data_IF_488987300540
#
_entry.id   IF_488987300540
#
_cell.length_a   1.000
_cell.length_b   1.000
_cell.length_c   1.000
_cell.angle_alpha   90.00
_cell.angle_beta   90.00
_cell.angle_gamma   90.00
#
_symmetry.space_group_name_H-M   'P 1'
#
loop_
_entity.id
_entity.type
_entity.pdbx_description
1 polymer ?
#
# COMPACT_ATOMS: atom_id res chain seq x y z
N UNK A 1 -6.61 19.63 29.27
CA UNK A 1 -5.59 18.66 29.31
C UNK A 1 -5.77 17.75 27.93
N UNK A 2 -5.06 17.74 27.15
CA UNK A 2 -5.19 16.94 25.92
C UNK A 2 -4.79 15.37 26.03
N UNK A 3 -5.86 14.65 25.94
CA UNK A 3 -6.16 12.95 25.76
C UNK A 3 -5.72 13.18 24.53
N UNK A 4 -4.37 12.59 23.92
CA UNK A 4 -3.80 12.32 23.00
C UNK A 4 -4.86 10.59 22.78
N UNK A 5 -5.91 10.19 21.87
CA UNK A 5 -5.70 9.34 21.58
C UNK A 5 -5.13 8.80 20.40
N UNK A 6 -4.21 8.14 21.03
CA UNK A 6 -3.32 7.29 20.04
C UNK A 6 -4.00 6.65 19.09
N UNK A 7 -4.92 6.56 18.67
CA UNK A 7 -5.35 6.00 17.45
C UNK A 7 -4.69 4.38 16.58
N UNK A 8 -4.06 3.74 17.94
CA UNK A 8 -3.31 2.68 16.72
C UNK A 8 -4.79 1.87 15.94
N UNK A 9 -5.16 2.63 14.71
CA UNK A 9 -5.83 2.30 13.61
C UNK A 9 -4.94 1.08 13.32
N UNK A 10 -5.47 0.08 13.89
CA UNK A 10 -5.35 -1.50 13.19
C UNK A 10 -4.15 -1.44 11.75
N UNK A 11 -3.01 -1.32 11.84
CA UNK A 11 -2.20 -1.50 10.09
C UNK A 11 -2.75 -2.25 9.60
N UNK A 12 -3.57 -2.32 8.65
CA UNK A 12 -3.81 -3.45 8.14
C UNK A 12 -3.07 -3.84 6.92
N UNK A 13 -2.59 -4.81 6.88
CA UNK A 13 -0.94 -4.98 6.10
C UNK A 13 -1.40 -6.50 4.96
N UNK A 14 -1.39 -6.27 4.07
CA UNK A 14 -1.81 -6.77 3.12
C UNK A 14 -0.67 -7.44 2.24
N UNK A 15 -0.39 -8.72 1.59
CA UNK A 15 0.34 -9.61 1.24
C UNK A 15 0.46 -8.87 -0.60
N UNK A 16 1.39 -9.41 -1.45
CA UNK A 16 1.76 -9.52 -2.59
C UNK A 16 -0.15 -10.10 -3.17
N UNK A 17 -0.47 -11.39 -3.09
CA UNK A 17 -1.71 -11.91 -3.85
C UNK A 17 -2.76 -10.19 -3.30
N UNK A 18 -2.89 -9.93 -2.19
CA UNK A 18 -4.08 -8.92 -2.10
C UNK A 18 -3.82 -8.01 -2.88
N UNK A 19 -2.80 -7.42 -2.86
CA UNK A 19 -1.88 -6.01 -3.46
C UNK A 19 -2.22 -5.89 -4.99
N UNK A 20 -2.29 -7.55 -5.54
CA UNK A 20 -2.37 -8.05 -6.78
C UNK A 20 -3.94 -7.48 -7.45
N UNK A 21 -4.65 -8.32 -6.25
CA UNK A 21 -6.38 -8.15 -6.47
C UNK A 21 -6.37 -6.51 -6.28
N UNK A 22 -5.98 -5.79 -5.79
CA UNK A 22 -6.53 -4.32 -5.72
C UNK A 22 -6.12 -3.48 -6.61
N UNK A 23 -4.74 -3.51 -7.10
CA UNK A 23 -4.39 -2.54 -7.99
C UNK A 23 -4.75 -3.55 -10.04
N UNK A 24 -5.03 -5.10 -9.78
CA UNK A 24 -5.31 -5.27 -10.76
C UNK A 24 -4.00 -5.67 -11.66
N UNK A 25 -2.98 -5.20 -11.55
CA UNK A 25 -1.57 -5.18 -11.56
C UNK A 25 -1.07 -6.21 -11.45
N UNK A 26 0.07 -6.86 -12.67
CA UNK A 26 0.43 -7.98 -12.66
C UNK A 26 1.93 -8.03 -11.65
N UNK A 27 2.36 -8.94 -10.83
CA UNK A 27 3.70 -8.66 -10.13
C UNK A 27 4.81 -7.76 -10.66
N UNK A 28 5.04 -8.19 -12.11
CA UNK A 28 6.48 -7.23 -12.59
C UNK A 28 6.01 -6.02 -12.27
N UNK A 29 5.06 -5.45 -12.98
CA UNK A 29 4.49 -3.80 -12.71
C UNK A 29 4.59 -3.53 -10.51
N UNK A 30 3.84 -4.60 -10.18
CA UNK A 30 4.41 -4.20 -8.78
C UNK A 30 6.09 -4.42 -8.15
N UNK A 31 6.35 -4.82 -8.81
CA UNK A 31 7.99 -4.89 -8.92
C UNK A 31 8.69 -3.64 -9.66
N UNK A 32 8.14 -2.95 -10.17
CA UNK A 32 8.39 -1.70 -10.73
C UNK A 32 8.11 -0.65 -10.10
N UNK A 33 7.39 -0.29 -9.57
CA UNK A 33 6.37 0.53 -8.58
C UNK A 33 7.30 0.35 -7.10
N UNK A 34 7.44 -0.60 -6.83
CA UNK A 34 8.72 -0.95 -5.21
C UNK A 34 9.61 -0.39 -5.82
N UNK A 35 10.24 -0.77 -6.81
CA UNK A 35 11.41 -0.36 -7.17
C UNK A 35 11.65 1.54 -7.65
N UNK A 36 10.65 2.15 -7.76
CA UNK A 36 10.15 3.51 -7.81
C UNK A 36 9.57 4.34 -7.17
N UNK A 37 9.30 3.41 -6.01
CA UNK A 37 9.37 3.97 -4.12
C UNK A 37 8.13 4.58 -4.49
N UNK A 38 6.97 4.37 -5.45
CA UNK A 38 5.71 4.47 -5.33
C UNK A 38 4.91 3.63 -3.77
N UNK A 39 5.54 2.29 -3.78
CA UNK A 39 5.09 1.41 -3.15
C UNK A 39 6.04 0.82 -2.24
N UNK A 40 5.80 0.85 -0.71
CA UNK A 40 6.54 0.68 0.71
C UNK A 40 6.62 -0.72 0.80
N UNK A 41 7.35 -1.71 0.68
CA UNK A 41 7.31 -2.85 1.07
C UNK A 41 7.34 -2.83 2.21
N UNK A 42 7.09 -2.98 3.36
CA UNK A 42 6.82 -3.75 5.36
C UNK A 42 7.54 -4.89 4.89
N UNK A 43 8.55 -5.65 5.73
CA UNK A 43 9.06 -7.09 5.50
C UNK A 43 8.92 -6.85 7.21
N UNK A 44 8.08 -8.20 6.58
CA UNK A 44 7.41 -8.37 8.54
C UNK A 44 7.88 -10.11 8.52
N UNK A 45 9.00 -10.22 9.17
CA UNK A 45 9.84 -11.54 9.36
C UNK A 45 10.06 -12.09 7.71
N UNK A 46 9.37 -13.49 7.43
CA UNK A 46 9.64 -13.46 6.45
C UNK A 46 8.84 -13.65 4.92
N UNK A 47 7.74 -12.73 5.04
CA UNK A 47 7.06 -12.08 4.11
C UNK A 47 7.14 -10.74 4.03
N UNK A 48 6.88 -10.07 2.67
CA UNK A 48 7.49 -8.79 2.38
C UNK A 48 5.17 -8.85 2.41
N UNK A 49 4.98 -7.41 3.30
CA UNK A 49 3.29 -6.97 3.32
C UNK A 49 3.58 -5.57 3.12
N UNK A 50 2.60 -5.30 2.58
CA UNK A 50 2.21 -3.51 2.74
C UNK A 50 1.30 -3.14 3.37
N UNK A 51 1.03 -1.30 4.19
CA UNK A 51 0.24 -0.90 4.31
C UNK A 51 -1.18 -0.93 3.32
N UNK A 52 -2.62 -1.34 3.49
CA UNK A 52 -3.86 -1.17 3.11
C UNK A 52 -3.77 0.15 2.80
N UNK A 53 -3.30 0.77 3.69
CA UNK A 53 -3.58 2.35 3.39
C UNK A 53 -2.71 3.44 2.47
N UNK A 54 -1.68 2.39 2.70
CA UNK A 54 -0.56 3.43 1.74
C UNK A 54 -1.20 2.92 -0.18
N UNK A 55 -1.48 1.83 -0.03
CA UNK A 55 -1.72 0.72 -1.55
C UNK A 55 -3.33 1.80 -1.85
N UNK A 56 -4.02 1.85 -1.26
CA UNK A 56 -5.29 2.48 -1.35
C UNK A 56 -4.82 4.23 -1.65
N UNK A 57 -4.31 4.48 -1.07
CA UNK A 57 -3.82 6.13 -1.47
C UNK A 57 -3.12 6.15 -2.56
N UNK A 58 -2.28 5.21 -2.81
CA UNK A 58 -1.72 5.60 -4.29
C UNK A 58 -2.53 4.96 -5.87
N UNK A 59 -3.19 4.11 -5.15
CA UNK A 59 -4.61 3.90 -6.37
C UNK A 59 -5.02 5.34 -6.78
N UNK A 60 -6.15 5.92 -5.39
CA UNK A 60 -6.46 6.63 -5.79
C UNK A 60 -5.77 8.56 -6.68
N UNK A 61 -4.40 8.48 -6.00
CA UNK A 61 -3.38 9.03 -6.95
C UNK A 61 -3.75 9.08 -8.07
N UNK A 62 -3.23 7.57 -8.34
CA UNK A 62 -3.36 7.28 -9.90
C UNK A 62 -5.03 7.34 -10.84
N UNK A 63 -5.78 7.30 -9.93
CA UNK A 63 -6.80 7.79 -10.67
C UNK A 63 -7.05 9.24 -10.54
N UNK A 64 -6.83 10.11 -9.96
CA UNK A 64 -7.25 11.32 -9.79
C UNK A 64 -5.79 11.70 -11.03
N UNK A 65 -4.23 11.49 -11.37
CA UNK A 65 -3.47 11.63 -12.07
C UNK A 65 -4.15 11.30 -13.85
N UNK A 66 -5.37 10.24 -13.82
CA UNK A 66 -6.35 9.96 -15.14
C UNK A 66 -7.23 11.04 -15.49
N UNK A 67 -7.64 11.67 -14.11
CA UNK A 67 -8.47 12.55 -14.62
C UNK A 67 -8.58 14.11 -14.53
N UNK A 68 -7.11 14.32 -14.77
CA UNK A 68 -6.57 15.53 -15.36
C UNK A 68 -6.40 15.74 -16.99
#
# INVERSE_FOLDING_TARGET
MANNQSQVGLVRLIAFPELTRITTLRKTALYELIKAGELRPVKLGRKTVFAEAEVIDWVNKRLASRRA
#
